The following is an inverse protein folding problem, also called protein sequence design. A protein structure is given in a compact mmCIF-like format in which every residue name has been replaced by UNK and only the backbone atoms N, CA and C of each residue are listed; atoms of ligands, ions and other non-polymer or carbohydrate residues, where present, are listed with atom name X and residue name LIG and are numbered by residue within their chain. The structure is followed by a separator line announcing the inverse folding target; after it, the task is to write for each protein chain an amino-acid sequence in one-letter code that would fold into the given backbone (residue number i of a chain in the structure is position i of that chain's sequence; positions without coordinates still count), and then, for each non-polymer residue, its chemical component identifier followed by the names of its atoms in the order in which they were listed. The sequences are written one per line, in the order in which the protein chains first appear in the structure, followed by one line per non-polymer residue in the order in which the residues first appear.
data_IF_251176350312
#
_entry.id   IF_251176350312
#
_cell.length_a   1.000
_cell.length_b   1.000
_cell.length_c   1.000
_cell.angle_alpha   90.00
_cell.angle_beta   90.00
_cell.angle_gamma   90.00
#
_symmetry.space_group_name_H-M   'P 1'
#
loop_
_entity.id
_entity.type
_entity.pdbx_description
1 polymer ?
#
# COMPACT_ATOMS: atom_id res chain seq x y z
N UNK A 1 4.61 5.67 -15.75
CA UNK A 1 3.61 4.77 -16.20
C UNK A 1 2.03 6.11 -14.79
N UNK A 2 1.17 5.47 -15.17
CA UNK A 2 0.29 6.24 -14.11
C UNK A 2 0.29 5.77 -12.80
N UNK A 3 -0.01 6.22 -11.92
CA UNK A 3 0.21 5.67 -10.59
C UNK A 3 -1.61 4.84 -10.13
N UNK A 4 -2.08 5.13 -10.49
CA UNK A 4 -3.47 3.75 -10.42
C UNK A 4 -3.14 2.19 -10.97
N UNK A 5 -2.29 2.25 -11.72
CA UNK A 5 -1.51 1.05 -12.70
C UNK A 5 -0.74 0.51 -11.36
N UNK A 6 -0.12 1.56 -11.09
CA UNK A 6 0.50 0.92 -9.81
C UNK A 6 0.10 0.15 -8.37
N UNK A 7 -1.12 0.45 -8.05
CA UNK A 7 -1.91 -0.06 -6.75
C UNK A 7 -2.92 -0.94 -7.34
N UNK A 8 -3.30 -1.10 -8.42
CA UNK A 8 -3.58 -2.43 -9.19
C UNK A 8 -2.61 -3.57 -9.28
N UNK A 9 -1.29 -3.42 -9.68
CA UNK A 9 -0.24 -4.48 -9.38
C UNK A 9 -0.18 -4.63 -8.48
N UNK A 10 0.36 -3.86 -7.25
CA UNK A 10 0.49 -3.98 -5.63
C UNK A 10 -0.84 -4.80 -5.11
N UNK A 11 -1.56 -4.53 -5.65
CA UNK A 11 -3.43 -5.29 -4.98
C UNK A 11 -3.53 -6.48 -5.75
N UNK A 12 -2.82 -6.81 -6.86
CA UNK A 12 -2.67 -8.28 -7.71
C UNK A 12 -1.45 -8.92 -7.09
N UNK A 13 -0.50 -8.65 -6.90
CA UNK A 13 0.51 -9.21 -6.12
C UNK A 13 0.14 -9.66 -4.50
N UNK A 14 -0.38 -8.69 -4.01
CA UNK A 14 -0.77 -9.06 -2.10
C UNK A 14 -1.52 -10.39 -2.38
N UNK A 15 -2.65 -10.27 -3.53
CA UNK A 15 -3.83 -11.14 -3.72
C UNK A 15 -3.36 -12.69 -3.69
N UNK A 16 -2.11 -12.61 -5.01
CA UNK A 16 -1.33 -14.18 -5.54
C UNK A 16 -0.89 -14.30 -4.50
N UNK A 17 -0.26 -13.58 -3.14
CA UNK A 17 0.43 -14.29 -1.94
C UNK A 17 -0.89 -14.74 -1.02
N UNK A 18 -1.28 -14.20 -0.83
CA UNK A 18 -2.78 -14.36 -0.23
C UNK A 18 -3.53 -16.13 -0.58
N UNK A 19 -3.35 -15.98 -1.41
CA UNK A 19 -4.11 -17.30 -2.41
C UNK A 19 -3.24 -18.35 -2.52
N UNK A 20 -2.03 -18.20 -2.81
CA UNK A 20 -1.10 -19.12 -2.57
C UNK A 20 -0.69 -19.48 -1.09
N UNK A 21 -0.74 -18.68 -0.24
CA UNK A 21 -0.86 -19.09 0.97
C UNK A 21 -1.71 -19.98 1.57
N UNK A 22 -3.36 -19.58 1.13
CA UNK A 22 -4.48 -19.98 1.47
C UNK A 22 -4.21 -21.13 0.88
N UNK A 23 -3.96 -21.94 -0.15
CA UNK A 23 -3.87 -23.21 -0.96
C UNK A 23 -2.85 -24.19 -0.42
N UNK A 24 -1.88 -23.51 0.18
CA UNK A 24 -1.02 -24.24 0.65
C UNK A 24 -1.17 -24.63 2.28
N UNK A 25 -1.90 -23.99 2.85
CA UNK A 25 -2.75 -24.20 4.39
C UNK A 25 -3.74 -25.27 4.13
N UNK A 26 -4.75 -24.85 2.82
CA UNK A 26 -5.61 -26.03 2.72
C UNK A 26 -5.31 -27.39 2.27
N UNK A 27 -4.08 -27.51 1.81
CA UNK A 27 -3.53 -28.40 1.06
C UNK A 27 -2.19 -29.21 1.78
N UNK A 28 -2.13 -28.59 3.43
CA UNK A 28 -1.40 -29.37 4.19
C UNK A 28 0.28 -29.47 3.18
N UNK A 29 0.30 -28.29 2.26
CA UNK A 29 1.78 -28.50 1.44
C UNK A 29 2.63 -27.89 1.94
N UNK A 30 3.52 -28.16 2.34
CA UNK A 30 5.00 -26.78 2.69
C UNK A 30 5.56 -25.86 1.33
N UNK A 31 5.64 -24.78 1.68
CA UNK A 31 6.31 -23.94 0.87
C UNK A 31 7.33 -24.04 0.78
N UNK A 32 8.33 -24.09 -0.05
CA UNK A 32 9.78 -24.13 -0.65
C UNK A 32 10.55 -22.68 -0.60
N UNK A 33 11.42 -22.79 0.28
CA UNK A 33 12.34 -21.50 0.29
C UNK A 33 12.66 -20.69 -0.54
N UNK A 34 13.06 -21.11 -1.78
CA UNK A 34 12.44 -20.57 -2.99
C UNK A 34 10.88 -20.04 -3.56
N UNK A 35 9.88 -20.33 -2.95
CA UNK A 35 8.40 -19.97 -3.48
C UNK A 35 8.53 -18.03 -2.21
N UNK A 36 8.66 -18.99 -0.98
CA UNK A 36 8.53 -18.16 0.56
C UNK A 36 9.17 -16.70 -0.15
N UNK A 37 11.08 -16.78 -0.85
CA UNK A 37 11.36 -15.89 -0.90
C UNK A 37 11.16 -15.04 -2.00
N UNK A 38 10.19 -15.43 -3.37
CA UNK A 38 9.35 -14.88 -3.92
C UNK A 38 8.47 -13.90 -3.80
N UNK A 39 7.50 -14.83 -2.28
CA UNK A 39 6.35 -14.08 -1.81
C UNK A 39 6.45 -13.03 -1.29
N UNK A 40 8.06 -13.21 -0.48
CA UNK A 40 8.16 -12.05 0.13
C UNK A 40 8.68 -10.65 -0.72
N UNK A 41 9.31 -10.99 -2.25
CA UNK A 41 9.70 -9.66 -2.90
C UNK A 41 8.19 -8.92 -3.16
N UNK A 42 7.32 -9.74 -3.70
CA UNK A 42 5.87 -9.31 -4.19
C UNK A 42 5.35 -9.14 -2.77
N UNK A 43 5.35 -9.20 -1.67
CA UNK A 43 4.92 -8.04 -0.35
C UNK A 43 5.57 -7.23 -0.09
N UNK A 44 6.74 -7.38 -0.25
CA UNK A 44 7.53 -6.18 0.14
C UNK A 44 7.14 -4.98 -1.24
N UNK A 45 7.15 -5.33 -1.87
CA UNK A 45 7.31 -4.20 -3.42
C UNK A 45 5.34 -3.87 -3.03
N UNK A 46 4.55 -4.39 -3.12
CA UNK A 46 3.67 -4.07 -2.85
C UNK A 46 3.23 -3.19 -1.52
N UNK A 47 3.61 -3.54 -0.56
CA UNK A 47 3.80 -2.64 0.35
C UNK A 47 4.41 -1.33 0.16
N UNK A 48 5.28 -1.00 -0.55
CA UNK A 48 6.16 0.07 -0.69
C UNK A 48 5.46 0.85 -1.72
N UNK A 49 4.38 0.01 -2.54
CA UNK A 49 3.38 1.44 -3.33
C UNK A 49 2.56 1.55 -2.43
N UNK A 50 2.00 1.18 -1.06
CA UNK A 50 1.05 1.87 -0.67
C UNK A 50 1.56 2.50 0.19
N UNK A 51 2.75 2.85 1.11
CA UNK A 51 3.36 3.58 1.65
C UNK A 51 4.12 4.74 1.02
N UNK A 52 4.37 4.43 -0.16
CA UNK A 52 4.75 5.95 -1.08
C UNK A 52 3.06 6.76 -1.15
N UNK A 53 2.34 6.07 -1.78
CA UNK A 53 0.62 6.88 -1.67
C UNK A 53 0.31 7.31 -0.66
N UNK A 54 0.34 6.54 0.90
CA UNK A 54 0.02 6.80 2.29
C UNK A 54 0.68 8.40 2.17
N UNK A 55 1.93 8.35 2.10
CA UNK A 55 2.84 9.35 2.03
C UNK A 55 2.59 10.55 1.39
N UNK A 56 1.83 10.31 0.19
CA UNK A 56 1.58 11.32 -0.58
C UNK A 56 0.20 12.26 0.10
N UNK A 57 -0.61 11.15 0.35
CA UNK A 57 -1.97 11.37 -0.03
C UNK A 57 -1.79 12.47 1.72
N UNK A 58 -0.73 12.37 2.84
CA UNK A 58 -0.63 13.14 3.98
C UNK A 58 -0.24 14.56 3.60
N UNK A 59 0.76 14.99 2.04
CA UNK A 59 1.41 15.90 2.14
C UNK A 59 0.16 17.04 1.36
N UNK A 60 -0.95 16.39 1.40
CA UNK A 60 -2.56 17.09 0.41
C UNK A 60 -3.34 17.75 1.39
N UNK A 61 -2.83 17.61 2.81
CA UNK A 61 -3.60 18.82 3.44
C UNK A 61 -3.35 20.47 3.38
N UNK A 62 -4.32 20.93 2.39
CA UNK A 62 -4.23 21.98 2.26
C UNK A 62 -4.53 22.90 4.01
N UNK A 63 -3.38 22.95 4.74
CA UNK A 63 -3.50 23.86 5.61
C UNK A 63 -4.42 25.26 5.36
N UNK A 64 -5.64 25.42 5.91
CA UNK A 64 -6.58 26.11 5.53
C UNK A 64 -6.00 27.54 5.83
N UNK A 65 -5.22 28.55 4.91
CA UNK A 65 -4.88 29.55 5.60
C UNK A 65 -5.94 30.39 6.81
N UNK A 66 -6.35 29.76 7.83
CA UNK A 66 -7.43 30.61 8.66
C UNK A 66 -6.12 32.04 8.86
N UNK A 67 -6.96 32.72 7.56
CA UNK A 67 -6.84 34.72 8.38
C UNK A 67 -6.99 34.70 9.93
N UNK A 68 -6.24 34.93 11.06
CA UNK A 68 -6.76 35.24 12.45
C UNK A 68 -8.05 36.44 11.82
N UNK A 69 -9.25 36.50 11.95
CA UNK A 69 -10.15 37.60 12.08
C UNK A 69 -9.80 38.67 13.18
N UNK A 70 -9.27 39.66 12.79
CA UNK A 70 -9.13 40.45 13.30
C UNK A 70 -10.33 41.19 13.79
N UNK A 71 -10.91 40.85 15.04
CA UNK A 71 -11.96 42.19 15.90
C UNK A 71 -11.69 42.79 16.01
N UNK A 72 -11.43 44.04 15.31
CA UNK A 72 -11.54 45.15 14.89
C UNK A 72 -13.03 45.63 15.31
N UNK A 73 -13.26 45.97 16.40
CA UNK A 73 -14.71 46.75 16.47
C UNK A 73 -14.16 47.97 17.87
N UNK A 74 -14.24 49.64 17.52
CA UNK A 74 -13.81 50.52 18.14
C UNK A 74 -15.28 50.69 19.00
#
# INVERSE_FOLDING_TARGET
MPLDRHIQFAQLWLEQVRDHLASAAATSSPLTAEQLSVMSGKVTEGLRVFTELAATTTNEVPLGKEKPLTWSSR
#
